data_IF_886655344753
#
_entry.id   IF_886655344753
#
_cell.length_a   1.000
_cell.length_b   1.000
_cell.length_c   1.000
_cell.angle_alpha   90.00
_cell.angle_beta   90.00
_cell.angle_gamma   90.00
#
_symmetry.space_group_name_H-M   'P 1'
#
loop_
_entity.id
_entity.type
_entity.pdbx_description
1 polymer ?
#
# COMPACT_ATOMS: atom_id res chain seq x y z
N UNK A 1 -5.35 -11.02 16.26
CA UNK A 1 -5.56 -9.23 15.27
C UNK A 1 -4.17 -9.46 14.53
N UNK A 2 -3.63 -9.57 13.19
CA UNK A 2 -2.52 -9.36 13.07
C UNK A 2 -2.10 -8.05 12.35
N UNK A 3 -1.07 -7.51 12.77
CA UNK A 3 -0.90 -5.84 12.56
C UNK A 3 0.52 -6.41 11.23
N UNK A 4 0.43 -5.77 10.21
CA UNK A 4 0.85 -5.99 9.12
C UNK A 4 1.61 -4.66 8.72
N UNK A 5 2.65 -4.48 8.41
CA UNK A 5 3.95 -3.98 7.98
C UNK A 5 4.06 -4.13 6.59
N UNK A 6 4.45 -3.20 5.94
CA UNK A 6 4.56 -3.34 4.48
C UNK A 6 6.04 -2.29 4.46
N UNK A 7 6.95 -2.87 3.79
CA UNK A 7 8.57 -2.13 3.13
C UNK A 7 8.54 -2.23 2.20
N UNK A 8 9.03 -1.04 1.66
CA UNK A 8 8.61 -0.78 0.03
C UNK A 8 7.74 -0.59 -0.67
N UNK A 9 7.25 0.65 -1.57
CA UNK A 9 5.60 0.39 -1.65
C UNK A 9 6.03 1.19 -2.97
N UNK A 10 5.96 -0.40 -4.09
CA UNK A 10 5.66 -0.03 -5.49
C UNK A 10 4.01 -0.57 -5.96
N UNK A 11 4.28 -1.03 -7.12
CA UNK A 11 2.97 -1.50 -7.84
C UNK A 11 2.60 -2.92 -6.17
N UNK A 12 3.43 -4.02 -6.04
CA UNK A 12 3.21 -5.06 -5.18
C UNK A 12 2.75 -4.88 -4.31
N UNK A 13 3.84 -3.66 -3.66
CA UNK A 13 2.88 -3.54 -2.04
C UNK A 13 1.54 -2.66 -1.90
N UNK A 14 1.24 -1.93 -2.92
CA UNK A 14 0.12 -1.16 -2.93
C UNK A 14 -1.10 -1.97 -3.51
N UNK A 15 -0.35 -3.58 -3.90
CA UNK A 15 -1.67 -4.65 -4.46
C UNK A 15 -1.90 -5.75 -2.82
N UNK A 16 -0.67 -5.51 -2.27
CA UNK A 16 -0.68 -6.20 -1.01
C UNK A 16 -1.59 -5.72 -0.04
N UNK A 17 -1.27 -4.46 0.24
CA UNK A 17 -2.17 -3.42 0.85
C UNK A 17 -3.62 -2.96 0.53
N UNK A 18 -4.17 -3.34 -0.41
CA UNK A 18 -5.52 -3.59 -1.51
C UNK A 18 -5.99 -4.85 -0.55
N UNK A 19 -5.45 -5.80 -0.61
CA UNK A 19 -5.42 -7.65 -0.32
C UNK A 19 -5.80 -7.52 1.36
N UNK A 20 -4.74 -6.97 1.83
CA UNK A 20 -4.74 -6.83 3.27
C UNK A 20 -6.52 -6.25 4.01
N UNK A 21 -6.75 -5.20 3.07
CA UNK A 21 -7.88 -4.77 3.68
C UNK A 21 -9.47 -5.35 3.72
N UNK A 22 -9.18 -6.96 2.80
CA UNK A 22 -10.38 -7.94 2.44
C UNK A 22 -9.80 -9.04 3.42
N UNK A 23 -8.77 -9.22 3.96
CA UNK A 23 -8.54 -10.30 5.34
C UNK A 23 -8.76 -9.72 6.28
N UNK A 24 -9.55 -10.45 6.67
CA UNK A 24 -10.51 -10.54 8.28
C UNK A 24 -9.93 -11.20 9.61
N UNK A 25 -9.18 -10.23 10.46
CA UNK A 25 -8.94 -9.75 11.07
C UNK A 25 -6.74 -9.41 10.98
N UNK A 26 -6.96 -9.04 9.63
CA UNK A 26 -5.42 -8.61 9.27
C UNK A 26 -5.47 -6.80 9.04
N UNK A 27 -4.60 -5.94 9.90
CA UNK A 27 -4.98 -4.75 9.79
C UNK A 27 -3.06 -4.54 9.21
N UNK A 28 -3.09 -3.61 8.25
CA UNK A 28 -2.04 -2.62 7.98
C UNK A 28 -1.86 -1.67 9.19
N UNK A 29 -0.45 -1.95 9.58
CA UNK A 29 -0.60 -0.72 10.53
C UNK A 29 0.75 0.17 10.27
N UNK A 30 1.50 -0.41 9.42
CA UNK A 30 3.02 0.51 9.23
C UNK A 30 3.43 0.15 7.63
N UNK A 31 4.24 1.73 7.61
CA UNK A 31 4.20 1.20 5.73
C UNK A 31 5.56 2.37 5.81
N UNK A 32 6.58 1.86 5.33
CA UNK A 32 8.27 2.25 5.46
C UNK A 32 8.66 2.71 3.88
N UNK A 33 8.40 3.52 3.01
CA UNK A 33 9.28 3.33 2.05
C UNK A 33 9.79 4.88 1.97
N UNK A 34 11.09 5.19 1.14
CA UNK A 34 12.14 6.15 0.88
C UNK A 34 11.17 7.47 0.47
N UNK A 35 10.18 7.60 -0.65
CA UNK A 35 9.61 8.29 -0.95
C UNK A 35 8.40 8.62 0.13
N UNK A 36 8.60 10.36 0.49
CA UNK A 36 8.19 10.83 1.21
C UNK A 36 6.48 11.18 0.78
N UNK A 37 5.70 11.57 -0.77
CA UNK A 37 4.91 11.53 -1.37
C UNK A 37 3.78 10.11 -1.25
N UNK A 38 4.86 8.88 -1.66
CA UNK A 38 4.25 7.55 -1.04
C UNK A 38 3.41 7.17 0.44
N UNK A 39 4.89 8.29 0.99
CA UNK A 39 3.79 7.80 2.64
C UNK A 39 2.66 8.93 2.77
N UNK A 40 2.91 10.22 2.60
CA UNK A 40 1.42 10.76 2.97
C UNK A 40 0.67 10.59 1.89
N UNK A 41 0.40 9.18 1.46
CA UNK A 41 -1.13 8.78 0.69
C UNK A 41 -0.75 8.92 -1.02
N UNK A 42 -0.12 9.29 -1.57
CA UNK A 42 -0.20 10.00 -2.88
C UNK A 42 0.92 8.85 -3.54
N UNK A 43 -0.21 7.88 -3.93
CA UNK A 43 0.21 6.89 -4.95
C UNK A 43 -0.07 7.06 -6.38
N UNK A 44 -0.47 7.90 -7.00
CA UNK A 44 -0.66 8.21 -8.10
C UNK A 44 0.46 7.38 -9.18
N UNK A 45 1.85 7.88 -8.89
CA UNK A 45 2.72 7.25 -9.17
C UNK A 45 3.33 5.97 -9.38
N UNK A 46 2.00 4.68 -8.37
CA UNK A 46 2.65 3.89 -8.44
C UNK A 46 1.91 2.69 -10.20
N UNK A 47 2.34 2.48 -10.36
CA UNK A 47 1.67 1.39 -11.93
C UNK A 47 2.25 0.06 -12.25
N UNK A 48 1.93 -0.96 -12.67
CA UNK A 48 2.95 -1.84 -12.99
C UNK A 48 2.29 -2.50 -14.54
N UNK A 49 2.25 -3.16 -15.02
CA UNK A 49 2.09 -4.58 -16.29
C UNK A 49 0.51 -4.61 -16.16
N UNK A 50 0.06 -4.90 -14.66
CA UNK A 50 -1.27 -5.25 -14.47
C UNK A 50 -1.93 -4.37 -13.35
N UNK A 51 -3.24 -4.36 -13.45
CA UNK A 51 -4.51 -3.90 -12.56
C UNK A 51 -4.48 -2.37 -12.66
N UNK A 52 -5.22 -1.89 -11.69
CA UNK A 52 -5.57 -0.18 -11.83
C UNK A 52 -4.59 0.24 -11.33
N UNK A 53 -3.92 1.69 -11.49
CA UNK A 53 -2.67 2.80 -11.03
C UNK A 53 -3.27 3.03 -9.80
N UNK A 54 -1.95 2.90 -8.97
CA UNK A 54 -1.99 3.67 -7.33
C UNK A 54 -3.33 5.21 -7.79
N UNK A 55 -3.89 5.51 -6.96
CA UNK A 55 -4.58 6.98 -6.29
C UNK A 55 -4.09 7.98 -5.02
N UNK A 56 -5.16 8.39 -4.27
CA UNK A 56 -4.91 8.92 -3.26
C UNK A 56 -5.63 7.54 -2.55
N UNK A 57 -4.66 7.53 -1.06
CA UNK A 57 -4.91 6.57 -0.16
C UNK A 57 -5.13 7.38 1.10
N UNK A 58 -5.71 7.00 2.11
CA UNK A 58 -5.73 7.67 3.19
C UNK A 58 -5.52 6.35 4.73
N UNK A 59 -4.11 7.02 5.28
CA UNK A 59 -3.55 6.02 5.90
C UNK A 59 -3.27 6.06 7.11
#
# INVERSE_FOLDING_TARGET
>A
MVSIGIIGLGFMGMTHYRGIRSVRGGKVAAICTRSPKKRAGDWRGLGGNFGAPGGVEDL
#
